data_IF_257047954262
#
_entry.id   IF_257047954262
#
_cell.length_a   1.000
_cell.length_b   1.000
_cell.length_c   1.000
_cell.angle_alpha   90.00
_cell.angle_beta   90.00
_cell.angle_gamma   90.00
#
_symmetry.space_group_name_H-M   'P 1'
#
loop_
_entity.id
_entity.type
_entity.pdbx_description
1 polymer ?
#
# COMPACT_ATOMS: atom_id res chain seq x y z
N UNK A 1 -1.12 8.77 7.36
CA UNK A 1 -0.42 8.04 8.16
C UNK A 1 -1.23 7.14 9.29
N UNK A 2 -1.95 8.22 9.13
CA UNK A 2 -3.17 7.75 10.33
C UNK A 2 -4.18 6.73 9.79
N UNK A 3 -4.55 6.64 8.13
CA UNK A 3 -5.51 5.53 7.82
C UNK A 3 -4.95 4.34 7.37
N UNK A 4 -3.47 4.44 7.71
CA UNK A 4 -2.93 3.12 7.36
C UNK A 4 -2.39 2.14 8.31
N UNK A 5 -1.79 2.63 9.34
CA UNK A 5 -1.91 2.35 10.62
C UNK A 5 -2.11 2.50 11.73
N UNK A 6 -2.67 1.48 12.48
CA UNK A 6 -3.15 1.32 13.70
C UNK A 6 -2.24 2.06 14.99
N UNK A 7 -0.56 0.73 14.55
CA UNK A 7 0.31 0.87 15.58
C UNK A 7 1.58 0.77 14.37
N UNK A 8 2.78 1.83 14.64
CA UNK A 8 3.70 1.74 14.08
C UNK A 8 5.00 0.85 14.70
N UNK A 9 5.26 -0.06 14.23
CA UNK A 9 6.03 -1.08 15.82
C UNK A 9 7.20 -1.07 14.51
N UNK A 10 7.49 -1.00 13.59
CA UNK A 10 8.99 -1.02 13.02
C UNK A 10 9.78 0.49 12.87
N UNK A 11 9.36 1.51 13.81
CA UNK A 11 10.15 2.85 13.96
C UNK A 11 10.73 2.87 15.07
N UNK A 12 12.35 2.42 14.63
CA UNK A 12 13.24 3.16 16.10
C UNK A 12 12.49 3.97 16.70
N UNK A 13 13.10 4.52 18.18
CA UNK A 13 12.38 4.99 19.43
C UNK A 13 11.25 5.61 19.30
N UNK A 14 10.38 5.04 18.98
CA UNK A 14 8.72 5.16 19.11
C UNK A 14 8.31 3.98 19.01
N UNK A 15 8.28 2.82 19.49
CA UNK A 15 7.75 1.63 19.64
C UNK A 15 6.73 1.57 20.24
N UNK A 16 5.64 0.69 19.06
CA UNK A 16 3.83 1.06 19.51
C UNK A 16 2.88 2.50 19.63
N UNK A 17 4.31 3.32 18.62
CA UNK A 17 2.83 4.39 18.63
C UNK A 17 2.50 4.23 17.75
N UNK A 18 0.68 5.11 17.89
CA UNK A 18 -0.23 4.88 16.87
C UNK A 18 -0.19 5.40 15.22
N UNK A 19 -0.52 5.78 14.36
CA UNK A 19 -0.20 5.97 13.53
C UNK A 19 -0.54 7.80 13.45
N UNK A 20 -1.96 8.04 14.35
CA UNK A 20 -1.86 8.98 14.53
C UNK A 20 -1.61 9.57 15.41
N UNK A 21 -0.85 9.24 16.39
CA UNK A 21 0.13 10.11 17.72
C UNK A 21 1.52 10.34 16.40
N UNK A 22 1.87 9.24 15.74
CA UNK A 22 2.93 9.99 14.81
C UNK A 22 3.20 11.06 14.23
N UNK A 23 1.43 10.76 13.20
CA UNK A 23 1.16 12.40 12.44
C UNK A 23 1.78 13.19 13.19
N UNK A 24 0.60 13.48 14.51
CA UNK A 24 0.71 14.85 15.22
C UNK A 24 1.96 14.48 15.08
N UNK A 25 2.69 14.13 16.04
CA UNK A 25 4.88 14.32 16.95
C UNK A 25 5.26 15.08 15.55
N UNK A 26 5.19 14.15 14.11
CA UNK A 26 5.79 14.67 12.98
C UNK A 26 5.59 16.41 12.35
N UNK A 27 4.06 16.78 12.60
CA UNK A 27 3.41 17.92 12.42
C UNK A 27 4.24 18.81 13.32
N UNK A 28 3.80 18.31 14.40
CA UNK A 28 4.08 19.28 15.52
C UNK A 28 6.00 20.27 15.19
N UNK A 29 6.66 18.72 15.23
CA UNK A 29 8.09 18.96 15.22
C UNK A 29 7.88 20.20 14.03
N UNK A 30 7.69 19.29 12.05
CA UNK A 30 7.56 20.77 11.34
C UNK A 30 6.94 22.21 12.13
N UNK A 31 6.04 22.16 12.24
CA UNK A 31 5.47 23.62 13.19
C UNK A 31 6.41 24.31 14.01
N UNK A 32 6.73 23.47 15.12
CA UNK A 32 8.28 24.38 15.59
C UNK A 32 9.29 24.23 14.68
N UNK A 33 9.85 24.23 13.57
CA UNK A 33 10.46 24.50 12.57
C UNK A 33 9.93 25.68 11.56
N UNK A 34 9.03 26.11 11.59
CA UNK A 34 8.39 27.10 10.96
C UNK A 34 7.79 26.61 9.66
N UNK A 35 7.12 25.41 9.70
CA UNK A 35 6.32 25.00 8.74
C UNK A 35 5.23 25.63 8.80
N UNK A 36 4.05 26.08 8.12
CA UNK A 36 2.91 26.17 7.86
C UNK A 36 2.15 24.79 7.32
N UNK A 37 1.11 24.85 7.21
CA UNK A 37 -0.10 23.98 6.96
C UNK A 37 -0.93 24.35 6.30
N UNK A 38 -1.33 23.88 4.96
CA UNK A 38 -2.59 24.56 4.49
C UNK A 38 -3.70 22.91 4.37
N UNK A 39 -4.94 22.74 4.97
CA UNK A 39 -5.55 21.55 4.41
C UNK A 39 -6.43 22.14 3.32
N UNK A 40 -6.00 21.84 2.00
CA UNK A 40 -6.17 22.03 0.66
C UNK A 40 -6.01 21.11 -0.12
N UNK A 41 -7.03 20.76 -1.18
CA UNK A 41 -7.05 20.17 -2.40
C UNK A 41 -5.85 20.65 -3.40
N UNK A 42 -5.29 20.27 -3.70
CA UNK A 42 -4.09 20.91 -4.75
C UNK A 42 -5.40 20.42 -6.10
N UNK A 43 -5.05 21.11 -6.75
CA UNK A 43 -5.85 20.58 -8.43
C UNK A 43 -5.15 21.39 -9.35
N UNK A 44 -4.04 21.58 -9.87
CA UNK A 44 -3.23 22.33 -10.55
C UNK A 44 -1.50 22.68 -9.95
N UNK A 45 -1.19 22.21 -11.03
CA UNK A 45 0.16 22.94 -10.82
C UNK A 45 1.22 23.15 -11.90
N UNK A 46 1.72 24.59 -12.05
CA UNK A 46 2.54 24.69 -12.78
C UNK A 46 3.47 24.78 -12.51
N UNK A 47 4.61 24.21 -13.14
CA UNK A 47 6.24 23.76 -12.66
C UNK A 47 7.21 23.81 -13.52
N UNK A 48 7.23 23.82 -15.12
CA UNK A 48 8.05 24.14 -16.01
C UNK A 48 8.53 25.72 -15.91
N UNK A 49 8.23 26.75 -14.99
CA UNK A 49 8.56 28.11 -15.03
C UNK A 49 9.21 28.36 -13.91
N UNK A 50 10.05 29.49 -13.66
CA UNK A 50 10.95 30.07 -12.49
C UNK A 50 10.29 30.17 -11.41
N UNK A 51 9.18 30.43 -11.27
CA UNK A 51 8.38 30.06 -9.93
C UNK A 51 7.58 29.62 -9.89
N UNK A 52 7.28 28.17 -9.32
CA UNK A 52 5.89 27.38 -9.55
C UNK A 52 4.89 27.82 -8.74
N UNK A 53 3.53 27.41 -8.94
CA UNK A 53 2.29 27.71 -9.21
C UNK A 53 1.59 26.67 -8.58
N UNK A 54 1.09 26.37 -7.26
CA UNK A 54 0.29 25.64 -7.00
C UNK A 54 -0.96 26.35 -6.69
N UNK A 55 -2.25 25.47 -7.13
CA UNK A 55 -3.42 25.98 -7.25
C UNK A 55 -4.26 25.22 -6.44
N UNK A 56 -5.03 25.77 -5.41
CA UNK A 56 -6.13 24.88 -4.78
C UNK A 56 -7.31 25.57 -5.10
N UNK A 57 -8.40 25.07 -4.49
CA UNK A 57 -10.16 25.91 -4.84
C UNK A 57 -9.89 27.51 -4.50
N UNK A 58 -9.08 27.69 -3.39
CA UNK A 58 -9.24 28.86 -2.70
C UNK A 58 -8.11 29.79 -2.39
N UNK A 59 -7.02 29.34 -2.74
CA UNK A 59 -5.47 29.84 -2.81
C UNK A 59 -4.89 29.47 -3.96
N UNK A 60 -4.02 30.57 -4.46
CA UNK A 60 -2.85 30.38 -5.31
C UNK A 60 -1.87 30.25 -4.48
N UNK A 61 -0.52 29.68 -4.31
CA UNK A 61 0.81 29.68 -3.41
C UNK A 61 1.80 29.70 -5.05
N UNK A 62 2.84 30.86 -4.39
CA UNK A 62 4.09 31.00 -5.42
C UNK A 62 5.03 30.34 -4.59
N UNK A 63 5.74 29.28 -5.35
CA UNK A 63 7.10 29.26 -4.71
C UNK A 63 8.24 29.17 -5.54
N UNK A 64 9.69 29.16 -5.07
CA UNK A 64 10.85 28.52 -6.04
C UNK A 64 11.03 27.06 -6.08
N UNK A 65 10.72 26.83 -5.16
CA UNK A 65 10.97 24.83 -5.49
C UNK A 65 9.24 24.47 -4.30
N UNK A 66 9.11 23.08 -4.95
CA UNK A 66 7.75 22.41 -4.89
C UNK A 66 8.58 20.79 -4.64
N UNK A 67 8.09 20.45 -3.53
CA UNK A 67 8.61 18.81 -3.18
C UNK A 67 6.89 18.07 -3.28
N UNK A 68 7.30 17.53 -4.28
CA UNK A 68 5.99 16.28 -4.20
C UNK A 68 5.99 15.08 -3.38
N UNK A 69 5.21 15.04 -2.46
CA UNK A 69 5.25 14.04 -1.81
C UNK A 69 3.54 13.38 -1.11
N UNK A 70 3.19 12.98 -2.47
CA UNK A 70 2.04 12.56 -2.72
C UNK A 70 1.82 11.09 -1.66
N UNK A 71 2.36 10.50 -1.95
CA UNK A 71 2.58 9.10 -1.71
C UNK A 71 2.63 8.06 -2.81
N UNK A 72 1.84 6.94 -2.36
CA UNK A 72 1.62 6.06 -3.19
C UNK A 72 0.31 5.29 -2.53
N UNK A 73 -1.10 4.62 -3.36
CA UNK A 73 -2.03 3.98 -2.68
C UNK A 73 -1.92 2.38 -2.85
N UNK A 74 -2.27 1.61 -2.04
CA UNK A 74 -2.59 0.07 -2.10
C UNK A 74 -3.83 0.38 -3.44
N UNK A 75 -3.78 -0.55 -4.33
CA UNK A 75 -5.14 -1.29 -5.04
C UNK A 75 -5.78 -1.77 -4.19
N UNK A 76 -6.95 -1.25 -4.52
CA UNK A 76 -8.17 -1.89 -4.25
C UNK A 76 -8.79 -2.81 -4.66
N UNK A 77 -9.47 -4.15 -4.27
CA UNK A 77 -9.84 -4.83 -5.11
C UNK A 77 -11.76 -4.68 -5.87
N UNK A 78 -11.75 -3.74 -4.94
CA UNK A 78 -13.26 -3.24 -5.26
C UNK A 78 -14.35 -3.80 -5.11
N UNK A 79 -14.10 -4.68 -4.28
CA UNK A 79 -15.49 -5.85 -3.58
C UNK A 79 -16.29 -5.63 -2.28
N UNK A 80 -17.72 -5.71 -2.06
CA UNK A 80 -18.18 -5.85 -1.24
C UNK A 80 -17.78 -6.13 0.02
N UNK A 81 -17.03 -5.69 1.34
CA UNK A 81 -16.58 -5.73 2.56
C UNK A 81 -15.69 -5.47 2.59
N UNK A 82 -14.75 -5.21 1.59
CA UNK A 82 -13.39 -4.84 2.05
C UNK A 82 -13.14 -3.22 2.42
N UNK A 83 -13.78 -2.38 2.33
CA UNK A 83 -14.01 -1.18 3.01
C UNK A 83 -14.17 -1.25 4.40
N UNK A 84 -15.67 -1.93 4.53
CA UNK A 84 -16.03 -2.35 5.55
C UNK A 84 -15.60 -2.89 6.94
N UNK A 85 -14.79 -3.69 6.37
CA UNK A 85 -14.18 -4.42 6.86
C UNK A 85 -12.63 -3.58 7.19
N UNK A 86 -12.13 -3.29 6.48
CA UNK A 86 -10.83 -2.38 6.43
C UNK A 86 -10.08 -2.40 8.18
N UNK A 87 -8.96 -2.86 8.56
CA UNK A 87 -8.76 -3.06 10.09
C UNK A 87 -9.36 -3.86 10.64
N UNK A 88 -10.49 -4.75 10.59
CA UNK A 88 -11.22 -5.39 10.98
C UNK A 88 -11.16 -6.47 10.59
N UNK A 89 -9.71 -7.01 10.36
CA UNK A 89 -9.50 -8.25 9.06
C UNK A 89 -8.91 -8.11 7.97
N UNK A 90 -9.50 -7.12 7.24
CA UNK A 90 -8.93 -6.59 5.96
C UNK A 90 -7.08 -5.66 6.39
N UNK A 91 -6.59 -6.25 5.76
CA UNK A 91 -5.10 -5.60 5.57
C UNK A 91 -4.38 -5.47 4.17
N UNK A 92 -2.99 -4.59 3.55
CA UNK A 92 -3.09 -4.21 2.79
C UNK A 92 -1.45 -4.42 3.50
N UNK A 93 -0.82 -4.82 4.35
CA UNK A 93 0.39 -5.03 4.91
C UNK A 93 0.87 -6.51 5.61
N UNK A 94 0.98 -7.50 5.50
CA UNK A 94 1.66 -8.28 6.33
C UNK A 94 2.58 -7.88 7.52
N UNK A 95 3.49 -7.52 6.94
CA UNK A 95 4.59 -7.10 7.95
C UNK A 95 4.35 -5.74 8.82
N UNK A 96 3.18 -5.52 8.85
CA UNK A 96 2.54 -4.33 9.96
C UNK A 96 1.40 -4.88 10.96
N UNK A 97 0.54 -5.75 10.28
CA UNK A 97 -0.68 -6.27 10.96
C UNK A 97 -0.70 -8.17 11.01
N UNK A 98 0.32 -8.85 10.42
CA UNK A 98 0.22 -10.20 10.50
C UNK A 98 0.49 -11.12 11.81
N UNK A 99 1.03 -9.80 12.71
CA UNK A 99 0.85 -10.62 14.38
C UNK A 99 -0.12 -10.55 15.08
N UNK A 100 -0.73 -9.97 14.81
CA UNK A 100 -2.28 -10.30 15.21
C UNK A 100 -3.13 -11.90 14.88
N UNK A 101 -2.56 -11.73 13.64
CA UNK A 101 -3.11 -13.34 12.88
C UNK A 101 -2.50 -14.55 13.26
N UNK A 102 -1.39 -14.64 14.28
CA UNK A 102 -0.66 -15.72 14.75
C UNK A 102 -1.74 -16.95 15.60
N UNK A 103 -1.29 -17.77 14.81
CA UNK A 103 -2.16 -19.00 15.21
C UNK A 103 -3.49 -19.39 14.27
N UNK A 104 -3.94 -18.60 13.43
CA UNK A 104 -5.10 -18.30 12.96
C UNK A 104 -4.91 -18.19 11.41
N UNK A 105 -6.21 -18.57 10.23
CA UNK A 105 -6.22 -18.84 8.77
C UNK A 105 -6.51 -17.87 8.43
N UNK A 106 -5.38 -17.40 7.17
CA UNK A 106 -5.54 -16.11 6.52
C UNK A 106 -5.97 -16.12 5.01
N UNK A 107 -6.10 -15.43 4.10
CA UNK A 107 -5.77 -15.49 2.86
C UNK A 107 -5.30 -14.30 2.16
N UNK A 108 -4.19 -14.76 1.42
CA UNK A 108 -3.40 -13.17 0.87
C UNK A 108 -3.97 -13.61 -0.83
N UNK A 109 -4.43 -12.35 -1.36
CA UNK A 109 -4.89 -12.01 -2.40
C UNK A 109 -4.09 -11.47 -3.10
N UNK A 110 -3.63 -11.96 -4.18
CA UNK A 110 -2.17 -11.76 -5.29
C UNK A 110 -1.49 -12.76 -5.95
N UNK A 111 -0.18 -12.42 -6.69
CA UNK A 111 0.58 -12.81 -7.41
C UNK A 111 1.62 -12.65 -8.04
N UNK A 112 2.09 -11.44 -7.30
CA UNK A 112 3.34 -10.77 -7.79
C UNK A 112 4.53 -10.95 -6.73
N UNK A 113 5.40 -10.77 -6.32
CA UNK A 113 6.87 -10.56 -5.69
C UNK A 113 6.09 -10.28 -4.31
N UNK A 114 5.62 -9.15 -4.17
CA UNK A 114 4.97 -8.50 -2.58
C UNK A 114 3.98 -10.04 -2.02
N UNK A 115 3.06 -10.11 -3.09
CA UNK A 115 1.63 -10.99 -2.14
C UNK A 115 2.88 -12.51 -2.28
N UNK A 116 3.92 -13.03 -2.53
CA UNK A 116 4.13 -14.59 -2.22
C UNK A 116 5.46 -14.28 -0.69
N UNK A 117 5.68 -12.80 -1.22
CA UNK A 117 6.74 -12.49 0.19
C UNK A 117 5.75 -12.40 1.80
N UNK A 118 4.44 -11.98 1.19
CA UNK A 118 3.62 -11.57 2.49
C UNK A 118 2.99 -12.77 2.73
N UNK A 119 2.63 -13.83 2.08
CA UNK A 119 2.57 -15.49 2.45
C UNK A 119 3.56 -15.88 2.77
N UNK A 120 4.51 -15.77 2.55
CA UNK A 120 6.32 -16.48 3.24
C UNK A 120 6.01 -15.82 4.57
N UNK A 121 5.87 -13.97 4.45
CA UNK A 121 6.19 -13.76 5.67
C UNK A 121 5.03 -14.76 7.01
N UNK A 122 3.75 -14.43 6.40
CA UNK A 122 2.36 -14.92 7.39
C UNK A 122 2.70 -16.10 7.72
N UNK A 123 2.65 -17.25 6.91
CA UNK A 123 3.00 -18.51 6.78
C UNK A 123 3.74 -19.30 8.19
N UNK A 124 4.85 -17.74 8.67
CA UNK A 124 6.02 -17.97 9.79
C UNK A 124 5.28 -18.26 11.09
N UNK A 125 4.16 -17.47 11.16
CA UNK A 125 2.98 -17.65 12.55
C UNK A 125 1.74 -17.80 12.29
N UNK A 126 0.78 -17.85 11.15
CA UNK A 126 -0.27 -18.08 10.81
C UNK A 126 -0.55 -19.95 10.80
N UNK A 127 -1.56 -20.44 11.22
CA UNK A 127 -1.65 -21.46 11.42
C UNK A 127 -1.91 -22.33 9.57
N UNK A 128 -2.69 -21.26 8.83
CA UNK A 128 -3.03 -21.37 7.52
C UNK A 128 -2.79 -20.40 6.47
N UNK A 129 -2.28 -20.66 5.26
CA UNK A 129 -2.38 -19.50 4.57
C UNK A 129 -3.05 -19.60 3.23
N UNK A 130 -4.22 -18.78 2.68
CA UNK A 130 -4.45 -19.38 1.25
C UNK A 130 -3.81 -18.12 0.28
N UNK A 131 -3.05 -18.58 -0.47
CA UNK A 131 -3.24 -17.62 -1.81
C UNK A 131 -4.16 -17.45 -2.67
N UNK A 132 -4.94 -16.56 -3.13
CA UNK A 132 -5.81 -16.40 -3.97
C UNK A 132 -5.41 -15.84 -5.46
N UNK A 133 -5.32 -16.51 -6.13
CA UNK A 133 -4.39 -15.71 -7.38
C UNK A 133 -5.05 -15.86 -8.96
N UNK A 134 -6.05 -15.13 -9.55
CA UNK A 134 -6.46 -15.13 -10.70
C UNK A 134 -6.08 -15.94 -12.28
N UNK A 135 -5.16 -16.76 -11.72
CA UNK A 135 -4.31 -17.39 -12.81
C UNK A 135 -4.15 -18.32 -12.62
N UNK A 136 -3.40 -19.52 -13.25
CA UNK A 136 -2.68 -20.85 -12.76
C UNK A 136 -1.30 -20.62 -12.81
N UNK A 137 -0.80 -19.20 -13.13
CA UNK A 137 0.30 -19.17 -12.45
C UNK A 137 1.21 -17.88 -11.69
N UNK A 138 2.31 -17.74 -10.78
CA UNK A 138 2.61 -16.70 -10.63
C UNK A 138 3.56 -15.89 -11.57
N UNK A 139 3.35 -14.55 -10.77
CA UNK A 139 4.26 -13.59 -11.81
C UNK A 139 6.00 -13.00 -10.85
N UNK A 140 5.84 -13.36 -9.38
CA UNK A 140 7.12 -13.69 -8.62
C UNK A 140 8.06 -13.93 -9.21
N UNK A 141 9.03 -13.94 -8.94
CA UNK A 141 10.31 -14.71 -9.23
C UNK A 141 9.89 -15.48 -8.63
N UNK A 142 10.97 -16.62 -9.25
CA UNK A 142 11.22 -18.26 -9.52
C UNK A 142 11.64 -18.64 -7.97
N UNK A 143 13.00 -17.79 -7.30
CA UNK A 143 12.77 -18.29 -6.14
C UNK A 143 12.24 -17.83 -4.97
N UNK A 144 11.31 -17.13 -5.43
CA UNK A 144 10.30 -16.85 -4.21
C UNK A 144 8.80 -17.78 -4.28
N UNK A 145 8.81 -18.09 -5.30
CA UNK A 145 7.62 -19.27 -5.56
C UNK A 145 8.27 -20.37 -5.16
N UNK A 146 9.38 -21.33 -5.52
CA UNK A 146 10.41 -22.05 -5.11
C UNK A 146 9.69 -22.57 -3.08
N UNK A 147 10.16 -21.36 -2.54
CA UNK A 147 10.32 -20.60 -1.52
C UNK A 147 8.81 -20.73 -0.76
N UNK A 148 7.49 -20.52 -1.29
CA UNK A 148 6.49 -20.37 -0.81
C UNK A 148 6.00 -21.81 -1.45
N UNK A 149 6.08 -22.44 -2.38
CA UNK A 149 4.99 -24.04 -3.03
C UNK A 149 6.32 -24.66 -1.78
N UNK A 150 6.79 -24.54 -0.84
CA UNK A 150 7.90 -25.76 0.25
C UNK A 150 6.96 -25.54 1.29
N UNK A 151 6.18 -24.34 1.56
CA UNK A 151 5.05 -23.99 2.94
C UNK A 151 4.56 -25.19 3.40
N UNK A 152 4.29 -26.16 4.19
CA UNK A 152 3.49 -26.85 4.51
C UNK A 152 1.92 -26.55 4.64
N UNK A 153 1.88 -24.89 4.77
CA UNK A 153 0.67 -24.36 5.99
C UNK A 153 0.47 -23.50 4.29
N UNK A 154 0.65 -23.80 3.79
CA UNK A 154 0.51 -22.73 2.43
C UNK A 154 -0.16 -23.57 1.26
N UNK A 155 -1.29 -22.88 1.01
CA UNK A 155 -2.32 -23.06 0.19
C UNK A 155 -2.61 -22.45 -1.19
N UNK A 156 -2.42 -22.76 -2.71
CA UNK A 156 -2.58 -22.22 -3.74
C UNK A 156 -4.31 -22.15 -4.21
N UNK A 157 -4.59 -21.63 -4.37
CA UNK A 157 -6.55 -21.30 -5.18
C UNK A 157 -5.94 -20.92 -6.05
N UNK A 158 -6.00 -21.28 -7.21
CA UNK A 158 -5.53 -21.23 -8.52
C UNK A 158 -6.99 -20.72 -9.33
N UNK A 159 -7.09 -19.57 -10.30
CA UNK A 159 -7.92 -19.62 -11.30
C UNK A 159 -8.71 -18.90 -10.63
N UNK A 160 -8.66 -18.33 -9.89
CA UNK A 160 -9.89 -17.98 -8.69
C UNK A 160 -9.78 -16.40 -8.22
N UNK A 161 -11.15 -15.72 -8.40
CA UNK A 161 -11.27 -14.49 -7.94
C UNK A 161 -11.84 -14.08 -6.75
N UNK A 162 -11.73 -12.98 -5.87
CA UNK A 162 -13.03 -12.86 -4.30
C UNK A 162 -13.42 -12.03 -5.10
N UNK A 163 -15.16 -12.27 -4.87
CA UNK A 163 -16.29 -11.50 -5.04
C UNK A 163 -16.87 -10.76 -4.19
N UNK A 164 -16.48 -10.95 -2.65
CA UNK A 164 -16.60 -10.27 -1.01
C UNK A 164 -15.64 -11.16 -0.43
N UNK A 165 -15.82 -9.92 0.65
CA UNK A 165 -15.06 -10.22 1.81
C UNK A 165 -15.97 -10.19 3.04
N UNK A 166 -16.55 -11.76 3.66
CA UNK A 166 -17.83 -12.07 4.66
C UNK A 166 -17.21 -11.58 5.99
N UNK A 167 -18.38 -10.79 6.87
CA UNK A 167 -17.74 -10.90 8.40
C UNK A 167 -18.62 -9.31 8.59
N UNK A 168 -19.06 -9.53 10.05
CA UNK A 168 -19.45 -8.43 10.62
C UNK A 168 -18.92 -7.27 11.68
N UNK A 169 -18.65 -7.76 12.27
CA UNK A 169 -17.24 -6.90 13.23
C UNK A 169 -16.16 -7.44 12.65
N UNK A 170 -15.58 -8.46 12.70
CA UNK A 170 -14.47 -8.92 11.98
C UNK A 170 -14.37 -9.66 10.70
N UNK A 171 -13.72 -10.21 10.04
CA UNK A 171 -13.41 -11.10 8.69
C UNK A 171 -13.44 -12.42 9.27
N UNK A 172 -14.85 -13.20 8.54
CA UNK A 172 -15.04 -14.25 8.50
C UNK A 172 -14.82 -15.38 7.53
N UNK A 173 -14.82 -15.09 6.13
CA UNK A 173 -14.38 -15.26 5.40
C UNK A 173 -14.20 -14.78 4.26
N UNK A 174 -14.05 -15.55 2.93
CA UNK A 174 -13.94 -14.65 1.27
C UNK A 174 -14.83 -15.51 0.66
N UNK A 175 -15.84 -14.67 -0.29
CA UNK A 175 -16.48 -15.60 -1.26
C UNK A 175 -15.76 -15.57 -2.75
N UNK A 176 -15.37 -16.77 -3.27
CA UNK A 176 -14.63 -16.74 -4.36
C UNK A 176 -15.49 -17.54 -5.24
N UNK A 177 -14.43 -17.03 -6.71
CA UNK A 177 -15.23 -17.52 -8.47
C UNK A 177 -14.08 -18.67 -8.62
N UNK A 178 -13.93 -19.45 -8.78
CA UNK A 178 -13.25 -20.28 -9.79
C UNK A 178 -13.67 -20.06 -11.22
N UNK A 179 -12.58 -19.07 -11.74
CA UNK A 179 -12.77 -18.76 -13.27
C UNK A 179 -12.50 -19.54 -14.34
N UNK A 180 -12.38 -20.53 -14.41
CA UNK A 180 -12.08 -21.73 -15.42
C UNK A 180 -13.47 -23.17 -15.10
N UNK A 181 -13.50 -23.30 -13.63
CA UNK A 181 -15.13 -24.56 -13.64
C UNK A 181 -16.34 -23.65 -13.14
N UNK A 182 -16.09 -22.54 -13.25
CA UNK A 182 -17.16 -21.93 -12.86
C UNK A 182 -17.78 -21.70 -11.61
N UNK A 183 -17.07 -22.26 -10.44
CA UNK A 183 -17.52 -22.71 -9.37
C UNK A 183 -17.27 -21.44 -8.30
N UNK A 184 -18.67 -21.21 -7.25
CA UNK A 184 -18.59 -20.37 -6.63
C UNK A 184 -18.48 -21.39 -5.14
N UNK A 185 -17.44 -20.79 -4.46
CA UNK A 185 -16.95 -21.08 -3.00
C UNK A 185 -16.97 -20.21 -2.18
N UNK A 186 -16.89 -20.79 -0.81
CA UNK A 186 -16.31 -19.87 0.21
C UNK A 186 -15.07 -20.27 1.11
N UNK A 187 -14.06 -19.47 1.29
CA UNK A 187 -12.95 -20.25 2.18
C UNK A 187 -13.32 -19.51 3.52
N UNK A 188 -12.98 -20.21 4.26
CA UNK A 188 -13.24 -19.76 5.71
C UNK A 188 -11.65 -18.95 6.38
N UNK A 189 -11.81 -17.70 6.80
CA UNK A 189 -10.22 -17.26 6.70
C UNK A 189 -10.59 -15.84 8.35
N UNK A 190 -9.56 -16.00 8.80
CA UNK A 190 -9.74 -14.72 10.05
C UNK A 190 -9.12 -13.39 9.71
N UNK A 191 -8.56 -13.52 8.47
CA UNK A 191 -7.79 -12.13 7.60
C UNK A 191 -7.66 -12.18 6.22
N UNK A 192 -7.71 -11.33 5.66
CA UNK A 192 -7.25 -11.10 3.94
C UNK A 192 -6.34 -10.05 3.91
N UNK A 193 -5.11 -10.41 3.65
CA UNK A 193 -4.45 -9.36 3.03
C UNK A 193 -4.18 -9.29 1.60
N UNK A 194 -4.25 -7.87 1.17
CA UNK A 194 -4.88 -7.60 -0.78
C UNK A 194 -3.05 -7.13 -1.01
N UNK A 195 -2.89 -8.05 -1.38
CA UNK A 195 -1.38 -7.69 -2.22
C UNK A 195 -1.55 -7.42 -3.94
N UNK A 196 -2.65 -6.78 -4.21
CA UNK A 196 -2.98 -6.50 -6.06
C UNK A 196 -1.86 -5.61 -6.55
N UNK A 197 -1.20 -4.80 -6.01
CA UNK A 197 -0.15 -4.09 -6.17
C UNK A 197 -0.55 -2.62 -5.46
N UNK A 198 0.44 -1.30 -5.66
CA UNK A 198 0.76 0.08 -5.52
C UNK A 198 0.23 0.63 -6.72
N UNK A 199 0.14 2.22 -6.68
CA UNK A 199 -0.55 2.72 -7.55
C UNK A 199 0.05 4.10 -6.92
N UNK A 200 1.03 4.92 -7.44
CA UNK A 200 1.55 5.85 -6.88
C UNK A 200 -0.13 7.13 -7.29
N UNK A 201 0.47 7.95 -6.04
CA UNK A 201 -0.23 9.31 -6.24
C UNK A 201 0.01 10.57 -7.30
N UNK A 202 0.09 10.47 -8.01
CA UNK A 202 1.02 10.94 -9.28
C UNK A 202 -0.07 11.31 -10.91
N UNK A 203 -1.06 11.46 -11.00
CA UNK A 203 -2.10 12.56 -11.41
C UNK A 203 -2.28 13.38 -11.99
N UNK A 204 -1.98 13.95 -10.58
CA UNK A 204 -1.38 15.70 -11.09
C UNK A 204 -0.25 16.20 -11.51
N UNK A 205 0.51 15.07 -11.69
CA UNK A 205 1.51 15.55 -12.21
C UNK A 205 2.39 14.67 -13.85
N UNK A 206 1.44 14.18 -14.22
CA UNK A 206 1.18 12.93 -14.89
C UNK A 206 1.67 14.19 -16.62
N UNK A 207 2.61 13.85 -17.54
CA UNK A 207 3.05 14.72 -17.86
C UNK A 207 4.21 15.59 -18.02
N UNK A 208 4.27 16.28 -16.73
CA UNK A 208 4.95 17.25 -16.14
C UNK A 208 6.36 17.02 -15.63
N UNK A 209 6.37 15.78 -15.04
CA UNK A 209 7.15 15.46 -13.97
C UNK A 209 7.56 13.95 -15.38
N UNK A 210 9.10 13.48 -15.57
CA UNK A 210 9.63 12.08 -15.50
C UNK A 210 8.56 11.31 -14.86
N UNK A 211 8.23 9.99 -15.11
CA UNK A 211 7.50 8.94 -14.20
C UNK A 211 8.15 7.31 -14.99
N UNK A 212 8.07 6.36 -14.26
CA UNK A 212 8.31 5.25 -14.80
C UNK A 212 6.93 4.42 -15.60
N UNK A 213 6.94 3.45 -16.01
CA UNK A 213 5.67 2.56 -16.75
C UNK A 213 4.75 2.22 -15.54
N UNK A 214 4.48 2.02 -14.45
CA UNK A 214 3.78 2.33 -12.94
C UNK A 214 3.12 3.88 -13.12
N UNK A 215 3.97 4.71 -13.13
CA UNK A 215 3.54 6.30 -13.04
C UNK A 215 4.77 6.65 -11.87
N UNK A 216 5.37 6.02 -11.14
CA UNK A 216 6.49 6.61 -9.99
C UNK A 216 7.28 7.58 -10.37
N UNK A 217 7.04 8.77 -9.79
CA UNK A 217 8.09 9.65 -10.02
C UNK A 217 9.61 9.55 -10.24
N UNK A 218 10.45 9.68 -11.54
CA UNK A 218 11.91 9.28 -11.41
C UNK A 218 12.66 10.33 -10.43
N UNK A 219 13.12 10.04 -9.49
CA UNK A 219 14.11 10.53 -8.30
C UNK A 219 15.09 9.65 -7.74
N UNK A 220 16.10 9.86 -7.39
CA UNK A 220 16.91 9.39 -6.63
C UNK A 220 16.70 9.45 -5.42
N UNK A 221 18.06 9.19 -4.42
CA UNK A 221 18.16 9.53 -3.10
C UNK A 221 18.06 10.86 -2.50
N UNK A 222 18.92 11.62 -3.67
CA UNK A 222 18.79 13.23 -3.77
C UNK A 222 17.02 13.85 -3.70
N UNK A 223 15.96 13.22 -4.46
CA UNK A 223 14.51 13.71 -4.54
C UNK A 223 14.73 14.22 -5.93
N UNK A 224 15.65 14.52 -6.76
CA UNK A 224 15.82 15.49 -7.97
C UNK A 224 15.14 14.93 -8.51
N UNK A 225 13.76 15.47 -9.78
CA UNK A 225 13.11 15.30 -10.51
C UNK A 225 13.87 16.18 -11.85
N UNK A 226 12.81 15.32 -13.16
CA UNK A 226 13.29 15.96 -14.01
C UNK A 226 13.14 17.78 -14.84
N UNK A 227 12.64 18.48 -13.71
CA UNK A 227 11.70 19.58 -13.76
C UNK A 227 12.87 20.41 -12.30
N UNK A 228 13.53 21.05 -13.21
CA UNK A 228 14.54 22.30 -12.15
C UNK A 228 13.43 22.75 -11.20
N UNK A 229 14.14 22.58 -9.77
CA UNK A 229 12.99 23.30 -8.62
C UNK A 229 12.16 22.38 -8.50
N UNK A 230 11.44 20.96 -8.63
CA UNK A 230 10.93 20.10 -8.51
C UNK A 230 11.30 19.17 -7.72
N UNK A 231 11.15 18.19 -6.82
CA UNK A 231 11.70 17.42 -5.87
C UNK A 231 10.68 16.83 -5.70
N UNK A 232 10.66 15.10 -5.66
CA UNK A 232 10.04 14.31 -5.00
C UNK A 232 10.61 13.44 -3.84
N UNK A 233 9.30 13.30 -3.09
CA UNK A 233 9.89 12.53 -1.59
C UNK A 233 8.74 11.10 -1.50
N UNK A 234 9.24 10.45 -0.36
CA UNK A 234 8.09 9.15 -0.23
C UNK A 234 7.81 8.36 -1.08
N UNK A 235 6.87 7.64 -0.64
CA UNK A 235 6.23 6.45 -1.76
C UNK A 235 6.07 7.05 -2.78
N UNK A 236 5.61 8.27 -3.83
CA UNK A 236 5.43 8.77 -4.95
C UNK A 236 5.84 8.27 -5.56
N UNK A 237 7.95 8.19 -5.13
CA UNK A 237 9.00 7.98 -6.43
C UNK A 237 9.36 6.96 -6.69
N UNK A 238 10.08 6.52 -7.84
CA UNK A 238 11.08 5.18 -8.00
C UNK A 238 11.71 5.04 -6.48
N UNK A 239 11.18 3.87 -5.74
CA UNK A 239 12.23 3.27 -5.04
C UNK A 239 11.82 1.52 -4.79
N UNK A 240 12.49 0.99 -4.24
CA UNK A 240 12.33 -0.84 -3.91
C UNK A 240 11.51 -0.81 -2.68
N UNK A 241 12.04 -0.21 -1.18
CA UNK A 241 11.08 -0.39 -0.01
C UNK A 241 9.94 0.86 -0.04
N UNK A 242 9.03 0.31 0.53
CA UNK A 242 7.76 1.55 0.68
C UNK A 242 7.33 0.77 2.23
N UNK A 243 8.08 1.57 3.30
CA UNK A 243 7.69 1.69 4.78
C UNK A 243 8.05 3.75 5.43
N UNK A 244 7.65 3.70 6.40
CA UNK A 244 8.05 4.65 7.43
C UNK A 244 8.73 5.62 7.39
N UNK A 245 10.12 4.71 7.72
CA UNK A 245 10.92 4.52 7.80
C UNK A 245 11.93 5.00 6.54
N UNK A 246 11.30 5.15 5.30
CA UNK A 246 12.21 5.03 3.95
C UNK A 246 11.45 5.62 3.14
N UNK A 247 10.51 6.52 3.99
CA UNK A 247 9.90 7.89 2.65
C UNK A 247 10.48 9.24 2.46
#
# INVERSE_FOLDING_TARGET
LSDIYTTAVNLAGLPGISGMDLGSTLRAHAEKMGAEFSRERVKELVLDEEIKIVRTRKNEYHARTVILATGAEHRALNVPGEKELSGMGVSYCATCDGAFFKDKTVAVIGGGDVAVEDAIFLARTCKKVYVIHRRDELRAAGVLQDALLALPNVEMVWDTVVDSIEGNEMVSGVKVTNKKAGEAGVITVDGVFIAVGIVPVSALIAGIVETDEAGYIKAGEDGVTSVPGVFAAGDVRTKQLRQIITA
#
